data_IF_096510975473
#
_entry.id   IF_096510975473
#
_cell.length_a   1.000
_cell.length_b   1.000
_cell.length_c   1.000
_cell.angle_alpha   90.00
_cell.angle_beta   90.00
_cell.angle_gamma   90.00
#
_symmetry.space_group_name_H-M   'P 1'
#
loop_
_entity.id
_entity.type
_entity.pdbx_description
1 polymer ?
#
# COMPACT_ATOMS: atom_id res chain seq x y z
N UNK A 1 -12.09 15.33 14.16
CA UNK A 1 -11.05 14.54 13.03
C UNK A 1 -9.83 14.88 13.66
N UNK A 2 -8.71 14.47 13.42
CA UNK A 2 -7.09 14.55 13.46
C UNK A 2 -6.95 15.03 12.35
N UNK A 3 -6.67 16.16 11.73
CA UNK A 3 -6.36 16.95 10.19
C UNK A 3 -4.68 15.77 9.97
N UNK A 4 -4.52 15.32 8.97
CA UNK A 4 -3.26 14.23 8.37
C UNK A 4 -2.11 15.18 8.46
N UNK A 5 -1.19 15.16 9.83
CA UNK A 5 -0.04 15.68 10.08
C UNK A 5 0.60 15.68 8.37
N UNK A 6 1.02 17.05 7.53
CA UNK A 6 1.70 16.76 6.25
C UNK A 6 2.73 16.45 7.17
N UNK A 7 3.83 15.66 6.26
CA UNK A 7 5.11 15.03 6.56
C UNK A 7 5.85 15.78 5.85
N UNK A 8 6.65 16.84 6.07
CA UNK A 8 7.91 17.11 4.99
C UNK A 8 8.85 15.67 6.00
N UNK A 9 8.58 14.09 5.52
CA UNK A 9 9.69 13.28 5.46
C UNK A 9 10.86 13.34 4.97
N UNK A 10 11.72 14.23 5.04
CA UNK A 10 12.68 13.71 4.62
C UNK A 10 13.18 12.39 4.32
N UNK A 11 12.73 11.42 3.35
CA UNK A 11 13.22 10.51 3.38
C UNK A 11 14.87 10.30 2.70
N UNK A 12 15.15 9.02 3.94
CA UNK A 12 16.45 8.95 3.71
C UNK A 12 16.95 7.44 2.89
N UNK A 13 18.20 7.48 2.39
CA UNK A 13 18.07 5.79 1.98
C UNK A 13 18.36 4.80 3.41
N UNK A 14 18.85 5.37 4.40
CA UNK A 14 18.62 4.40 5.57
C UNK A 14 17.47 4.31 5.84
N UNK A 15 16.22 4.93 5.75
CA UNK A 15 15.01 4.42 6.21
C UNK A 15 15.00 2.99 5.28
N UNK A 16 15.14 3.51 3.90
CA UNK A 16 14.63 1.59 3.18
C UNK A 16 15.82 1.05 3.25
N UNK A 17 16.92 0.82 3.33
CA UNK A 17 17.30 0.23 3.68
C UNK A 17 17.25 -1.24 5.01
N UNK A 18 16.51 -0.23 6.42
CA UNK A 18 15.90 -0.67 7.69
C UNK A 18 14.53 -1.17 6.38
N UNK A 19 14.68 -2.65 6.51
CA UNK A 19 13.36 -3.14 5.51
C UNK A 19 12.67 -3.01 6.78
N UNK A 20 12.90 -3.78 7.69
CA UNK A 20 11.82 -3.74 9.42
C UNK A 20 11.23 -2.49 9.25
N UNK A 21 11.75 -1.24 9.37
CA UNK A 21 11.01 -0.07 9.42
C UNK A 21 10.12 0.63 8.05
N UNK A 22 10.97 -0.16 7.08
CA UNK A 22 9.84 0.19 6.04
C UNK A 22 8.80 -0.52 5.79
N UNK A 23 8.80 -1.84 5.95
CA UNK A 23 7.52 -2.63 6.24
C UNK A 23 6.53 -1.87 7.49
N UNK A 24 6.78 -1.69 8.37
CA UNK A 24 6.11 -1.42 9.50
C UNK A 24 5.39 -0.23 9.30
N UNK A 25 5.81 0.72 8.45
CA UNK A 25 5.47 1.83 8.20
C UNK A 25 4.16 1.71 7.35
N UNK A 26 4.40 0.98 6.67
CA UNK A 26 3.51 0.20 5.14
C UNK A 26 2.53 -0.49 6.01
N UNK A 27 2.65 -1.14 6.76
CA UNK A 27 1.53 -2.07 7.65
C UNK A 27 1.17 -1.27 8.54
N UNK A 28 1.49 -0.22 9.27
CA UNK A 28 0.71 0.71 10.12
C UNK A 28 -0.11 1.75 8.95
N UNK A 29 0.10 2.12 8.18
CA UNK A 29 -0.56 3.04 7.21
C UNK A 29 -1.76 2.51 6.79
N UNK A 30 -1.43 0.69 6.16
CA UNK A 30 -2.48 0.26 5.42
C UNK A 30 -3.57 -0.18 6.72
N UNK A 31 -3.11 -0.52 7.78
CA UNK A 31 -4.22 -0.76 8.84
C UNK A 31 -4.77 0.23 9.27
N UNK A 32 -4.06 1.70 9.48
CA UNK A 32 -4.92 3.02 9.58
C UNK A 32 -6.57 3.26 8.77
N UNK A 33 -6.10 2.75 7.67
CA UNK A 33 -6.97 3.55 6.64
C UNK A 33 -7.70 2.13 5.71
N UNK A 34 -6.71 1.33 5.42
CA UNK A 34 -7.38 0.56 4.24
C UNK A 34 -7.89 -0.89 5.11
N UNK A 35 -7.58 -1.45 6.50
CA UNK A 35 -8.01 -2.42 6.93
C UNK A 35 -9.19 -2.14 8.00
N UNK A 36 -8.86 -1.20 8.29
CA UNK A 36 -10.35 -0.32 8.75
C UNK A 36 -11.81 0.27 7.69
N UNK A 37 -11.23 0.18 6.52
CA UNK A 37 -12.39 0.83 5.35
C UNK A 37 -13.44 0.95 6.14
N UNK A 38 -14.02 -0.39 6.22
CA UNK A 38 -15.46 -0.32 6.39
C UNK A 38 -15.76 0.41 8.04
N UNK A 39 -14.87 0.15 8.90
CA UNK A 39 -14.95 1.29 9.91
C UNK A 39 -15.11 2.27 9.78
N UNK A 40 -14.21 3.31 8.68
CA UNK A 40 -13.86 4.27 8.73
C UNK A 40 -15.33 5.24 7.86
N UNK A 41 -15.51 4.22 6.79
CA UNK A 41 -16.84 4.38 6.12
C UNK A 41 -18.04 5.08 6.66
N UNK A 42 -18.37 3.63 8.08
CA UNK A 42 -19.16 3.44 9.09
C UNK A 42 -19.40 5.20 9.78
N UNK A 43 -18.06 5.20 9.71
CA UNK A 43 -18.09 6.57 10.63
C UNK A 43 -18.31 7.73 10.00
N UNK A 44 -18.28 7.60 8.34
CA UNK A 44 -19.08 8.99 7.94
C UNK A 44 -20.65 9.22 8.33
N UNK A 45 -20.85 8.35 8.25
CA UNK A 45 -22.43 7.97 8.14
C UNK A 45 -23.12 8.73 9.62
N UNK A 46 -23.56 9.74 10.37
CA UNK A 46 -23.64 10.34 11.55
C UNK A 46 -25.27 10.59 11.44
N UNK A 47 -26.09 9.23 12.05
CA UNK A 47 -27.47 9.09 12.08
C UNK A 47 -28.17 10.30 12.33
N UNK A 48 -27.04 11.58 13.49
CA UNK A 48 -27.71 12.47 13.98
C UNK A 48 -27.56 13.99 12.74
N UNK A 49 -26.90 13.65 11.63
CA UNK A 49 -26.40 15.15 10.46
C UNK A 49 -27.37 14.37 9.72
N UNK A 50 -26.96 12.70 9.03
CA UNK A 50 -27.41 12.31 7.90
C UNK A 50 -29.28 12.08 7.38
N UNK A 51 -29.85 11.68 8.43
CA UNK A 51 -30.84 11.50 8.99
C UNK A 51 -31.80 11.65 9.96
N UNK A 52 -32.16 13.31 10.55
CA UNK A 52 -32.75 13.15 11.38
C UNK A 52 -33.90 11.80 12.43
N UNK A 53 -34.33 11.92 13.11
CA UNK A 53 -34.67 10.99 13.64
C UNK A 53 -36.44 10.88 13.70
N UNK A 54 -36.73 10.33 12.87
CA UNK A 54 -38.29 10.13 12.23
C UNK A 54 -39.09 8.87 13.20
N UNK A 55 -39.86 9.37 13.98
CA UNK A 55 -40.46 8.71 14.79
C UNK A 55 -41.62 7.40 13.98
N UNK A 56 -42.03 7.51 13.02
CA UNK A 56 -42.68 7.01 12.29
C UNK A 56 -41.87 5.74 11.39
N UNK A 57 -40.26 6.01 11.24
CA UNK A 57 -39.47 5.54 10.83
C UNK A 57 -39.08 3.82 11.72
N UNK A 58 -39.57 3.98 12.60
CA UNK A 58 -39.76 2.62 13.74
C UNK A 58 -40.75 1.27 13.30
N UNK A 59 -41.71 2.09 12.39
CA UNK A 59 -43.17 1.44 12.35
C UNK A 59 -42.72 0.03 11.46
N UNK A 60 -41.90 0.51 10.48
CA UNK A 60 -41.46 -0.70 9.36
C UNK A 60 -40.89 -1.38 9.73
N UNK A 61 -40.63 -2.35 10.14
CA UNK A 61 -39.61 -3.49 10.20
C UNK A 61 -39.93 -4.43 9.20
N UNK A 62 -38.58 -4.32 8.06
CA UNK A 62 -38.50 -4.83 7.04
C UNK A 62 -37.21 -5.64 6.88
N UNK A 63 -38.18 -7.51 7.29
CA UNK A 63 -37.16 -8.19 7.71
C UNK A 63 -36.45 -8.89 6.28
N UNK A 64 -36.83 -8.17 5.01
CA UNK A 64 -36.41 -9.00 3.80
C UNK A 64 -35.46 -8.17 2.78
N UNK A 65 -34.94 -7.30 3.32
CA UNK A 65 -33.72 -6.52 2.54
C UNK A 65 -32.75 -7.69 2.60
N UNK A 66 -31.53 -8.03 1.90
CA UNK A 66 -30.37 -8.17 1.70
C UNK A 66 -29.35 -7.19 2.76
N UNK A 67 -28.66 -7.61 3.68
CA UNK A 67 -27.43 -6.86 4.41
C UNK A 67 -27.16 -5.97 3.65
N UNK A 68 -26.64 -6.44 2.31
CA UNK A 68 -25.98 -4.83 1.82
C UNK A 68 -26.79 -3.94 1.38
N UNK A 69 -28.49 -3.88 1.84
CA UNK A 69 -29.48 -2.64 1.01
C UNK A 69 -30.04 -2.59 2.19
N UNK A 70 -29.63 -3.29 3.61
CA UNK A 70 -29.99 -2.19 4.65
C UNK A 70 -29.33 -0.95 5.15
N UNK A 71 -28.59 -1.34 4.38
CA UNK A 71 -26.67 0.56 5.17
C UNK A 71 -27.65 1.48 4.21
N UNK A 72 -27.87 2.82 4.56
CA UNK A 72 -27.89 3.71 3.63
C UNK A 72 -26.53 3.86 2.83
N UNK A 73 -26.86 4.48 1.80
CA UNK A 73 -25.26 4.89 1.02
C UNK A 73 -25.03 5.92 1.30
N UNK A 74 -23.70 6.19 1.74
CA UNK A 74 -22.98 7.47 2.25
C UNK A 74 -22.86 8.45 0.63
N UNK A 75 -23.64 9.80 1.41
CA UNK A 75 -23.55 10.65 0.11
C UNK A 75 -22.71 11.60 -0.12
N UNK A 76 -23.02 11.76 -1.59
CA UNK A 76 -21.96 11.95 -2.53
C UNK A 76 -20.73 12.49 -1.94
N UNK A 77 -20.97 14.06 -1.46
CA UNK A 77 -20.25 15.08 -1.03
C UNK A 77 -19.19 14.61 0.43
N UNK A 78 -20.07 13.75 1.33
CA UNK A 78 -18.85 13.46 2.35
C UNK A 78 -18.08 12.26 1.78
N UNK A 79 -18.46 11.08 0.82
CA UNK A 79 -17.80 10.45 0.16
C UNK A 79 -16.56 11.05 -0.30
N UNK A 80 -16.70 12.09 -1.53
CA UNK A 80 -15.87 12.80 -1.81
C UNK A 80 -14.91 13.60 -0.95
N UNK A 81 -15.35 14.18 0.14
CA UNK A 81 -14.55 14.97 1.22
C UNK A 81 -13.37 13.52 1.95
N UNK A 82 -13.78 12.81 2.29
CA UNK A 82 -12.88 11.02 2.45
C UNK A 82 -12.35 11.06 1.61
N UNK A 83 -12.30 10.84 0.65
CA UNK A 83 -11.39 10.51 -0.92
C UNK A 83 -10.24 11.29 -0.80
N UNK A 84 -10.57 12.84 -1.32
CA UNK A 84 -9.46 13.78 -1.78
C UNK A 84 -8.97 14.42 -0.34
N UNK A 85 -9.21 14.04 1.08
CA UNK A 85 -8.48 14.67 1.93
C UNK A 85 -8.31 13.60 2.77
N UNK A 86 -8.80 12.12 2.90
CA UNK A 86 -7.79 11.04 3.80
C UNK A 86 -7.11 10.35 2.64
N UNK A 87 -8.26 9.23 1.47
CA UNK A 87 -7.61 8.14 1.34
C UNK A 87 -6.93 8.47 0.23
N UNK A 88 -6.75 9.14 -0.35
CA UNK A 88 -5.76 9.56 -1.66
C UNK A 88 -4.72 10.27 -1.91
N UNK A 89 -4.73 11.03 -0.25
CA UNK A 89 -3.69 11.54 0.25
C UNK A 89 -2.43 10.77 0.61
N UNK A 90 -3.44 9.72 1.54
CA UNK A 90 -2.60 8.44 2.24
C UNK A 90 -1.82 7.45 1.12
N UNK A 91 -2.43 7.06 -0.33
CA UNK A 91 -2.21 6.38 -0.78
C UNK A 91 -0.88 7.10 -1.48
N UNK A 92 -1.43 8.18 -2.00
CA UNK A 92 -0.14 8.98 -2.52
C UNK A 92 1.19 8.87 -1.57
N UNK A 93 1.31 9.18 -0.38
CA UNK A 93 2.00 9.07 0.20
C UNK A 93 3.03 7.58 0.52
N UNK A 94 2.33 6.78 0.51
CA UNK A 94 2.64 5.91 0.13
C UNK A 94 3.10 4.71 -0.71
N UNK A 95 3.01 5.39 -1.67
CA UNK A 95 3.24 5.50 -3.36
C UNK A 95 4.68 6.06 -3.42
N UNK A 96 4.73 6.93 -2.94
CA UNK A 96 5.90 8.08 -2.81
C UNK A 96 7.30 7.53 -1.62
N UNK A 97 6.65 6.84 -0.86
CA UNK A 97 7.91 5.80 0.22
C UNK A 97 8.16 4.96 -0.60
N UNK A 98 7.34 3.99 -1.86
CA UNK A 98 7.66 2.60 -2.32
C UNK A 98 8.58 3.39 -3.28
N UNK A 99 8.26 4.45 -4.27
CA UNK A 99 9.01 5.15 -5.43
C UNK A 99 10.41 5.52 -4.86
N UNK A 100 10.26 6.43 -3.59
CA UNK A 100 11.93 6.87 -3.41
C UNK A 100 12.89 5.43 -3.29
N UNK A 101 12.05 4.58 -2.24
CA UNK A 101 13.20 3.36 -1.65
C UNK A 101 13.29 2.70 -3.24
N UNK A 102 12.04 2.68 -4.23
CA UNK A 102 12.45 1.90 -5.48
C UNK A 102 13.90 2.15 -6.51
N UNK A 103 14.13 3.86 -6.37
CA UNK A 103 15.09 4.43 -6.65
C UNK A 103 16.46 4.45 -5.93
N UNK A 104 16.40 4.13 -4.19
CA UNK A 104 17.52 3.82 -3.86
C UNK A 104 18.22 3.01 -4.50
N UNK A 105 16.95 1.61 -4.59
CA UNK A 105 17.45 0.13 -4.62
C UNK A 105 17.79 -0.04 -5.79
N UNK A 106 18.03 1.18 -6.74
CA UNK A 106 18.61 0.94 -8.17
C UNK A 106 19.77 1.57 -8.04
N UNK A 107 19.79 2.65 -7.26
CA UNK A 107 21.58 3.75 -7.23
C UNK A 107 22.18 2.60 -6.47
N UNK A 108 23.56 2.68 -7.16
CA UNK A 108 24.79 2.02 -6.16
C UNK A 108 25.22 2.20 -5.28
N UNK A 109 24.75 1.41 -4.39
CA UNK A 109 24.97 1.35 -2.33
C UNK A 109 26.83 1.71 -2.23
N UNK A 110 27.08 2.86 -2.16
CA UNK A 110 29.13 3.04 -1.66
C UNK A 110 29.06 2.24 0.26
N UNK A 111 27.72 2.20 0.28
CA UNK A 111 28.17 1.69 2.12
C UNK A 111 27.26 0.68 2.32
N UNK A 112 27.72 -0.28 1.32
CA UNK A 112 27.49 -2.03 1.50
C UNK A 112 28.52 -2.80 1.72
N UNK A 113 27.94 -3.31 3.30
CA UNK A 113 29.31 -3.77 4.01
C UNK A 113 30.04 -4.66 4.02
N UNK A 114 29.00 -5.38 2.69
CA UNK A 114 29.52 -7.17 2.23
C UNK A 114 29.68 -7.24 0.94
N UNK A 115 30.31 -5.78 0.02
CA UNK A 115 30.40 -5.74 -0.84
C UNK A 115 31.87 -6.24 -1.30
N UNK A 116 32.46 -6.55 -0.61
CA UNK A 116 34.51 -6.62 -0.48
C UNK A 116 34.25 -8.13 -0.43
N UNK A 117 33.96 -8.73 0.39
CA UNK A 117 33.24 -9.77 0.58
C UNK A 117 32.86 -11.12 -0.42
N UNK A 118 31.56 -10.37 -1.09
CA UNK A 118 30.82 -10.72 -2.19
C UNK A 118 31.84 -10.88 -3.65
N UNK A 119 32.04 -9.73 -3.82
CA UNK A 119 33.60 -9.54 -4.88
C UNK A 119 34.56 -10.97 -4.76
N UNK A 120 34.91 -10.88 -3.73
CA UNK A 120 36.10 -12.18 -3.26
C UNK A 120 35.61 -13.50 -3.44
N UNK A 121 34.05 -13.47 -3.32
CA UNK A 121 33.57 -15.08 -3.35
C UNK A 121 33.31 -15.19 -4.83
N UNK A 122 32.76 -13.87 -5.46
CA UNK A 122 32.42 -14.21 -6.97
C UNK A 122 33.27 -14.67 -7.70
N UNK A 123 34.96 -13.91 -7.28
CA UNK A 123 36.52 -13.94 -8.01
C UNK A 123 36.52 -15.63 -7.82
N UNK A 124 36.86 -16.26 -5.78
CA UNK A 124 36.82 -17.84 -6.06
C UNK A 124 35.92 -18.67 -6.69
N UNK A 125 34.86 -18.19 -6.80
CA UNK A 125 34.39 -19.24 -7.73
C UNK A 125 34.23 -18.94 -9.45
N UNK A 126 34.54 -17.84 -9.95
CA UNK A 126 35.09 -17.51 -11.18
C UNK A 126 36.29 -18.35 -11.74
N UNK A 127 37.01 -18.76 -10.13
CA UNK A 127 38.12 -19.29 -10.97
C UNK A 127 37.87 -20.44 -10.49
N UNK A 128 37.13 -21.08 -10.10
CA UNK A 128 36.36 -22.66 -9.73
C UNK A 128 36.37 -23.57 -11.04
N UNK A 129 37.10 -24.86 -10.95
CA UNK A 129 36.80 -25.72 -12.08
C UNK A 129 36.14 -27.18 -11.67
N UNK A 130 34.79 -26.78 -11.99
CA UNK A 130 34.15 -27.88 -11.74
C UNK A 130 34.14 -28.75 -12.77
N UNK A 131 34.14 -30.15 -11.81
CA UNK A 131 34.85 -31.41 -12.85
C UNK A 131 32.41 -32.29 -12.19
N UNK A 132 31.88 -32.06 -13.46
CA UNK A 132 30.30 -32.52 -12.73
C UNK A 132 30.24 -34.05 -13.63
N UNK A 133 31.56 -34.62 -13.72
CA UNK A 133 31.61 -35.88 -14.12
C UNK A 133 31.72 -36.66 -12.83
N UNK A 134 32.61 -36.40 -11.73
CA UNK A 134 33.07 -36.57 -10.35
C UNK A 134 32.07 -35.94 -9.32
N UNK A 135 31.01 -34.62 -9.66
CA UNK A 135 29.81 -34.33 -8.42
C UNK A 135 29.17 -33.74 -9.48
N UNK A 136 27.89 -34.41 -9.42
CA UNK A 136 26.96 -33.66 -10.56
C UNK A 136 26.57 -32.28 -9.49
N UNK A 137 26.87 -31.99 -8.37
CA UNK A 137 25.92 -31.14 -7.51
C UNK A 137 27.28 -29.76 -7.47
N UNK A 138 27.95 -30.05 -7.97
CA UNK A 138 29.10 -29.27 -7.37
C UNK A 138 29.49 -27.91 -8.50
N UNK A 139 28.59 -28.00 -8.97
CA UNK A 139 28.29 -26.63 -10.26
C UNK A 139 27.48 -25.57 -9.65
N UNK A 140 27.02 -25.35 -8.71
CA UNK A 140 26.13 -24.83 -7.77
C UNK A 140 26.61 -23.52 -6.89
N UNK A 141 26.95 -22.50 -7.82
CA UNK A 141 26.75 -20.93 -6.96
C UNK A 141 25.83 -20.30 -6.63
N UNK A 142 25.63 -19.64 -5.77
CA UNK A 142 24.40 -18.58 -5.40
C UNK A 142 25.15 -17.77 -4.85
N UNK A 143 25.39 -16.43 -5.99
CA UNK A 143 25.76 -15.13 -5.82
C UNK A 143 25.36 -14.53 -4.60
N UNK A 144 26.03 -14.31 -3.53
CA UNK A 144 25.03 -13.09 -2.34
C UNK A 144 24.58 -12.51 -2.85
N UNK A 145 22.79 -12.20 -2.58
CA UNK A 145 22.69 -10.91 -3.35
C UNK A 145 22.86 -9.84 -2.18
N UNK A 146 23.26 -8.19 -2.92
CA UNK A 146 23.50 -7.01 -2.62
C UNK A 146 22.15 -6.94 -1.73
N UNK A 147 22.65 -5.73 -0.81
CA UNK A 147 21.52 -5.33 -0.16
C UNK A 147 20.77 -4.43 -0.65
N UNK A 148 21.08 -3.77 -1.57
CA UNK A 148 20.05 -3.41 -2.99
C UNK A 148 19.44 -4.23 -3.37
N UNK A 149 19.88 -5.71 -4.38
CA UNK A 149 18.62 -6.40 -4.87
C UNK A 149 17.94 -6.80 -3.70
N UNK A 150 18.24 -7.17 -2.33
CA UNK A 150 17.66 -7.60 -1.62
C UNK A 150 16.30 -6.65 -1.04
N UNK A 151 16.72 -5.54 -1.48
CA UNK A 151 15.93 -4.05 -1.21
C UNK A 151 14.87 -4.15 -2.51
N UNK A 152 15.39 -4.09 -3.78
CA UNK A 152 14.60 -4.36 -5.08
C UNK A 152 13.84 -5.89 -4.71
N UNK A 153 13.90 -6.94 -4.20
CA UNK A 153 12.77 -8.13 -3.54
C UNK A 153 11.73 -7.73 -2.97
N UNK A 154 12.22 -6.55 -1.92
CA UNK A 154 11.13 -6.39 -1.14
C UNK A 154 10.34 -5.50 -1.55
N UNK A 155 10.06 -4.26 -2.07
CA UNK A 155 9.70 -3.46 -3.06
C UNK A 155 8.57 -3.94 -4.52
N UNK A 156 9.22 -5.25 -4.60
CA UNK A 156 8.69 -5.93 -5.80
C UNK A 156 7.35 -6.08 -5.24
N UNK A 157 7.58 -7.25 -4.05
CA UNK A 157 6.37 -7.37 -3.63
C UNK A 157 5.64 -6.29 -2.78
N UNK A 158 6.34 -5.45 -1.91
CA UNK A 158 5.27 -3.85 -1.40
C UNK A 158 4.11 -3.43 -2.78
N UNK A 159 4.60 -3.14 -4.40
CA UNK A 159 4.39 -3.03 -4.85
C UNK A 159 2.89 -3.88 -5.54
N UNK A 160 2.74 -5.03 -5.22
CA UNK A 160 2.11 -6.26 -5.77
C UNK A 160 0.99 -6.33 -4.57
N UNK A 161 1.60 -5.79 -3.09
CA UNK A 161 0.38 -5.89 -1.90
C UNK A 161 -0.09 -4.68 -2.33
N UNK A 162 0.20 -3.22 -2.42
CA UNK A 162 -0.18 -2.42 -2.48
C UNK A 162 -0.78 -2.35 -3.48
N UNK A 163 -1.18 -2.80 -4.76
CA UNK A 163 -1.84 -2.45 -6.10
C UNK A 163 -3.24 -3.52 -5.27
N UNK A 164 -2.86 -5.02 -4.89
CA UNK A 164 -4.24 -6.01 -4.34
C UNK A 164 -5.01 -5.30 -3.25
N UNK A 165 -3.81 -3.87 -1.95
CA UNK A 165 -4.95 -3.85 -1.40
C UNK A 165 -5.92 -2.66 -1.42
N UNK A 166 -5.24 -1.88 -2.75
CA UNK A 166 -5.98 -0.08 -3.46
C UNK A 166 -7.32 -1.20 -3.78
N UNK A 167 -7.11 -2.07 -4.71
CA UNK A 167 -8.26 -2.52 -5.47
C UNK A 167 -9.24 -3.27 -4.69
N UNK A 168 -8.95 -3.36 -3.23
CA UNK A 168 -9.83 -4.40 -2.92
C UNK A 168 -10.43 -2.76 -1.80
N UNK A 169 -9.85 -1.95 -0.93
CA UNK A 169 -10.73 -0.97 -0.48
C UNK A 169 -11.26 0.17 -1.77
N UNK A 170 -10.67 -0.09 -2.93
CA UNK A 170 -11.58 0.84 -3.68
C UNK A 170 -13.02 -0.16 -3.65
N UNK A 171 -12.83 -1.38 -4.18
CA UNK A 171 -14.19 -2.27 -4.20
C UNK A 171 -15.37 -1.80 -3.20
N UNK A 172 -14.28 -1.90 -1.61
CA UNK A 172 -15.88 -1.36 -0.65
C UNK A 172 -15.82 0.04 -0.97
N UNK A 173 -15.36 1.06 -1.11
CA UNK A 173 -15.75 2.13 -1.25
C UNK A 173 -16.76 2.43 -2.45
N UNK A 174 -16.55 1.74 -3.41
CA UNK A 174 -17.93 1.53 -4.75
C UNK A 174 -18.94 1.11 -4.13
N UNK A 175 -19.30 0.20 -3.48
CA UNK A 175 -20.32 -0.26 -2.96
C UNK A 175 -21.03 0.51 -1.79
N UNK A 176 -20.29 1.13 -1.11
CA UNK A 176 -20.58 1.69 -0.15
C UNK A 176 -20.68 3.34 0.06
N UNK A 177 -20.45 4.13 -1.01
CA UNK A 177 -20.44 5.59 -1.65
C UNK A 177 -21.21 6.00 -2.85
N UNK A 178 -22.59 6.60 -2.75
CA UNK A 178 -22.72 7.12 -3.74
C UNK A 178 -22.19 7.99 -5.16
N UNK A 179 -22.43 7.40 -5.94
CA UNK A 179 -21.75 8.41 -6.92
C UNK A 179 -20.61 8.65 -7.22
N UNK A 180 -19.66 7.38 -7.01
CA UNK A 180 -18.49 6.95 -7.58
C UNK A 180 -18.55 6.20 -8.74
N UNK A 181 -17.63 7.26 -9.61
CA UNK A 181 -17.79 6.46 -11.02
C UNK A 181 -17.31 5.07 -10.98
N UNK A 182 -17.92 4.36 -11.86
CA UNK A 182 -17.42 3.02 -12.24
C UNK A 182 -15.86 3.58 -12.99
N UNK A 183 -14.75 2.55 -12.15
CA UNK A 183 -13.47 2.75 -13.05
C UNK A 183 -12.84 2.05 -12.13
N UNK A 184 -11.57 2.43 -12.68
CA UNK A 184 -10.28 1.79 -11.62
C UNK A 184 -10.16 2.67 -10.35
N UNK A 185 -9.20 1.88 -9.43
CA UNK A 185 -8.94 2.88 -8.68
C UNK A 185 -7.88 3.98 -8.88
N UNK A 186 -6.96 3.17 -9.87
CA UNK A 186 -5.90 4.02 -10.87
C UNK A 186 -6.41 5.33 -11.45
N UNK A 187 -7.72 5.14 -12.13
CA UNK A 187 -8.06 6.39 -13.04
C UNK A 187 -8.59 7.63 -11.49
N UNK A 188 -9.31 6.96 -11.05
CA UNK A 188 -9.93 7.85 -9.83
C UNK A 188 -8.56 8.60 -8.98
N UNK A 189 -7.33 8.17 -8.95
CA UNK A 189 -6.53 8.65 -8.20
C UNK A 189 -5.80 9.63 -8.97
N UNK A 190 -5.90 9.39 -10.68
CA UNK A 190 -5.23 9.88 -11.52
C UNK A 190 -6.14 11.39 -11.49
N UNK A 191 -7.12 11.35 -11.52
CA UNK A 191 -8.09 12.43 -11.85
C UNK A 191 -7.80 13.05 -10.76
N UNK A 192 -7.85 13.09 -9.36
CA UNK A 192 -7.65 13.67 -8.23
C UNK A 192 -6.25 14.64 -8.02
N UNK A 193 -4.85 13.45 -8.64
CA UNK A 193 -3.80 13.99 -8.74
C UNK A 193 -3.77 15.50 -9.97
N UNK A 194 -4.73 15.60 -11.07
CA UNK A 194 -4.37 16.34 -11.87
C UNK A 194 -5.55 17.50 -11.64
N UNK A 195 -6.32 17.01 -10.91
CA UNK A 195 -7.34 18.34 -10.48
C UNK A 195 -6.09 19.23 -9.30
N UNK A 196 -5.17 18.95 -9.18
CA UNK A 196 -4.14 19.49 -8.34
C UNK A 196 -3.53 20.55 -8.31
#
# INVERSE_FOLDING_TARGET
>A
MSKPTAPPTNLTPQFCFNTRVLRDFLRLSRASIDDSISTNLNALITPSTTSPFDPTSTSVRNPSLPSSLTRAPIPRETSRTFLYSVLFPSWNVRSDVISYCTSVATSPDPNDPDLIEREASNRRDAERIVNERLDPYSGRFFPRESRAEMLAGVLRNENAVEKIIRTRTWGIVQERCEGVEEGTWEEAVNKWSEGK
#
